data_IF_267780344329
#
_entry.id   IF_267780344329
#
_cell.length_a   1.000
_cell.length_b   1.000
_cell.length_c   1.000
_cell.angle_alpha   90.00
_cell.angle_beta   90.00
_cell.angle_gamma   90.00
#
_symmetry.space_group_name_H-M   'P 1'
#
loop_
_entity.id
_entity.type
_entity.pdbx_description
1 polymer ?
#
# COMPACT_ATOMS: atom_id res chain seq x y z
N UNK A 1 -0.56 -15.23 -6.56
CA UNK A 1 -0.20 -16.64 -6.14
C UNK A 1 1.39 -16.09 -5.55
N UNK A 2 2.30 -15.55 -6.34
CA UNK A 2 3.42 -14.96 -6.23
C UNK A 2 3.40 -13.85 -4.73
N UNK A 3 2.81 -13.34 -4.45
CA UNK A 3 2.70 -12.35 -2.81
C UNK A 3 2.56 -13.67 -1.85
N UNK A 4 1.53 -14.16 -2.24
CA UNK A 4 0.79 -15.24 -1.51
C UNK A 4 2.19 -16.35 -0.86
N UNK A 5 2.97 -16.81 -1.99
CA UNK A 5 4.01 -17.68 -1.76
C UNK A 5 5.19 -16.56 -0.86
N UNK A 6 5.78 -14.98 -1.47
CA UNK A 6 6.48 -14.46 -0.86
C UNK A 6 5.99 -14.13 0.63
N UNK A 7 4.62 -14.14 1.41
CA UNK A 7 4.33 -14.24 2.51
C UNK A 7 4.55 -15.79 3.55
N UNK A 8 3.99 -16.95 2.83
CA UNK A 8 4.15 -18.18 3.26
C UNK A 8 4.83 -18.95 3.29
N UNK A 9 5.08 -19.22 2.17
CA UNK A 9 6.10 -20.54 1.37
C UNK A 9 7.34 -19.42 1.18
N UNK A 10 8.54 -19.02 1.88
CA UNK A 10 10.08 -18.42 1.55
C UNK A 10 10.37 -18.81 0.65
N UNK A 11 10.83 -20.15 0.47
CA UNK A 11 11.41 -21.62 0.28
C UNK A 11 10.71 -21.69 -1.31
N UNK A 12 9.80 -20.92 -1.81
CA UNK A 12 8.78 -21.56 -2.79
C UNK A 12 9.68 -20.09 -3.76
N UNK A 13 9.61 -19.21 -2.77
CA UNK A 13 9.44 -17.57 -3.13
C UNK A 13 11.20 -17.99 -3.62
N UNK A 14 11.82 -17.99 -2.95
CA UNK A 14 13.42 -18.14 -3.66
C UNK A 14 14.00 -18.80 -4.19
N UNK A 15 13.47 -19.31 -5.13
CA UNK A 15 13.04 -20.53 -6.21
C UNK A 15 13.20 -19.35 -7.60
N UNK A 16 12.43 -18.31 -7.40
CA UNK A 16 12.16 -16.63 -8.33
C UNK A 16 12.64 -15.85 -8.06
N UNK A 17 13.06 -15.79 -7.09
CA UNK A 17 13.38 -14.14 -6.45
C UNK A 17 14.62 -13.31 -6.78
N UNK A 18 15.21 -13.61 -7.85
CA UNK A 18 16.44 -13.55 -8.71
C UNK A 18 16.21 -12.52 -10.21
N UNK A 19 15.00 -13.36 -10.43
CA UNK A 19 14.11 -13.07 -11.81
C UNK A 19 13.22 -12.19 -11.78
N UNK A 20 12.43 -11.89 -9.81
CA UNK A 20 11.70 -10.86 -9.91
C UNK A 20 12.48 -10.06 -9.67
N UNK A 21 13.27 -9.28 -8.76
CA UNK A 21 13.92 -8.52 -9.01
C UNK A 21 14.59 -8.11 -9.90
N UNK A 22 15.17 -8.69 -11.02
CA UNK A 22 15.89 -8.16 -12.12
C UNK A 22 14.69 -7.52 -12.83
N UNK A 23 13.34 -8.05 -13.22
CA UNK A 23 12.36 -7.43 -14.00
C UNK A 23 11.69 -6.56 -12.70
N UNK A 24 11.82 -6.58 -11.95
CA UNK A 24 11.29 -5.37 -11.12
C UNK A 24 12.65 -3.73 -11.61
N UNK A 25 13.53 -4.51 -10.79
CA UNK A 25 14.64 -3.20 -11.55
C UNK A 25 14.66 -2.74 -12.86
N UNK A 26 14.01 -3.34 -14.17
CA UNK A 26 13.83 -2.96 -15.38
C UNK A 26 12.62 -1.80 -15.28
N UNK A 27 11.28 -2.21 -14.49
CA UNK A 27 10.17 -1.59 -14.56
C UNK A 27 10.27 0.09 -13.26
N UNK A 28 10.19 0.77 -14.03
CA UNK A 28 10.35 2.10 -13.45
C UNK A 28 8.78 2.81 -13.16
N UNK A 29 7.68 1.81 -13.27
CA UNK A 29 6.59 1.69 -12.30
C UNK A 29 6.81 2.82 -11.09
N UNK A 30 6.56 4.07 -11.23
CA UNK A 30 6.26 5.17 -9.45
C UNK A 30 5.51 4.20 -8.79
N UNK A 31 5.66 4.28 -7.60
CA UNK A 31 4.81 3.86 -6.29
C UNK A 31 4.49 4.84 -5.19
N UNK A 32 3.25 5.17 -5.17
CA UNK A 32 2.93 5.99 -4.65
C UNK A 32 2.18 5.50 -2.98
N UNK A 33 2.90 6.03 -1.81
CA UNK A 33 2.71 5.66 -0.72
C UNK A 33 1.69 6.40 -0.18
N UNK A 34 0.83 6.40 0.38
CA UNK A 34 -0.74 7.26 1.01
C UNK A 34 -1.11 6.72 2.13
N UNK A 35 -0.76 7.61 3.12
CA UNK A 35 -0.89 7.09 4.63
C UNK A 35 -2.10 8.57 5.29
N UNK A 36 -2.27 8.70 6.30
CA UNK A 36 -2.96 9.87 6.86
C UNK A 36 -3.68 9.12 8.24
N UNK A 37 -4.43 10.14 9.06
CA UNK A 37 -5.37 10.12 10.18
C UNK A 37 -6.56 9.01 9.95
N UNK A 38 -6.51 8.07 11.17
CA UNK A 38 -8.07 7.17 11.14
C UNK A 38 -9.35 8.30 10.70
N UNK A 39 -10.57 7.63 9.92
CA UNK A 39 -11.22 8.61 9.58
C UNK A 39 -11.16 9.54 8.75
N UNK A 40 -9.64 9.63 7.97
CA UNK A 40 -9.66 11.42 7.07
C UNK A 40 -10.16 10.78 5.76
N UNK A 41 -10.82 9.58 4.87
CA UNK A 41 -11.46 9.38 4.04
C UNK A 41 -10.44 8.53 2.75
N UNK A 42 -9.27 8.37 3.58
CA UNK A 42 -8.11 7.42 2.87
C UNK A 42 -8.30 6.32 1.72
N UNK A 43 -9.15 5.22 2.18
CA UNK A 43 -9.76 4.61 1.13
C UNK A 43 -10.61 4.63 0.43
N UNK A 44 -11.57 6.04 0.40
CA UNK A 44 -12.38 7.16 -0.51
C UNK A 44 -11.37 7.80 -1.73
N UNK A 45 -10.31 8.18 -0.67
CA UNK A 45 -9.27 9.01 -1.39
C UNK A 45 -8.95 8.24 -2.55
N UNK A 46 -8.30 7.10 -2.13
CA UNK A 46 -7.77 6.12 -3.08
C UNK A 46 -9.38 5.59 -4.33
N UNK A 47 -9.38 4.96 -3.62
CA UNK A 47 -10.55 4.58 -4.90
C UNK A 47 -10.93 5.87 -5.75
N UNK A 48 -11.08 6.94 -5.73
CA UNK A 48 -11.46 8.25 -6.63
C UNK A 48 -10.16 8.64 -7.30
N UNK A 49 -8.61 8.42 -7.04
CA UNK A 49 -7.40 8.96 -7.37
C UNK A 49 -7.45 7.54 -8.30
N UNK A 50 -7.62 5.90 -8.02
CA UNK A 50 -8.01 4.97 -8.90
C UNK A 50 -8.32 4.97 -10.24
N UNK A 51 -9.81 5.43 -9.85
CA UNK A 51 -10.73 5.88 -10.90
C UNK A 51 -10.57 6.68 -11.69
N UNK A 52 -9.98 8.01 -11.50
CA UNK A 52 -9.49 8.72 -12.29
C UNK A 52 -8.11 8.64 -13.25
N UNK A 53 -7.18 7.86 -12.69
CA UNK A 53 -5.97 7.48 -13.17
C UNK A 53 -6.81 6.32 -14.00
N UNK A 54 -7.39 5.40 -14.04
CA UNK A 54 -7.81 4.12 -14.84
C UNK A 54 -8.84 5.26 -16.26
N UNK A 55 -9.23 5.96 -15.87
CA UNK A 55 -9.87 6.99 -16.73
C UNK A 55 -9.12 7.54 -18.11
N UNK A 56 -8.07 8.49 -17.40
CA UNK A 56 -7.36 9.55 -17.86
C UNK A 56 -5.68 8.95 -18.92
N UNK A 57 -6.11 7.53 -18.16
CA UNK A 57 -4.63 6.90 -18.62
C UNK A 57 -4.87 5.41 -19.29
N UNK A 58 -6.48 5.12 -20.18
CA UNK A 58 -6.67 3.71 -20.52
C UNK A 58 -6.28 2.54 -20.86
N UNK A 59 -4.94 2.67 -21.12
CA UNK A 59 -3.67 2.06 -21.53
C UNK A 59 -3.50 1.13 -20.09
N UNK A 60 -3.32 1.70 -19.10
CA UNK A 60 -2.52 1.61 -18.03
C UNK A 60 -2.89 0.84 -16.74
N UNK A 61 -2.23 0.31 -16.40
CA UNK A 61 -2.51 -0.89 -15.32
C UNK A 61 -1.94 -0.36 -13.72
N UNK A 62 -3.06 -0.53 -12.54
CA UNK A 62 -2.27 -0.14 -11.12
C UNK A 62 -2.39 -1.56 -10.48
N UNK A 63 -1.14 -1.48 -9.45
CA UNK A 63 -1.31 -2.81 -8.25
C UNK A 63 -1.75 -1.58 -6.77
N UNK A 64 -2.49 -2.33 -6.26
CA UNK A 64 -2.70 -1.57 -4.96
C UNK A 64 -2.16 -2.98 -4.03
N UNK A 65 -1.32 -2.27 -3.09
CA UNK A 65 -1.08 -2.62 -1.63
C UNK A 65 -1.63 -2.29 -0.28
N UNK A 66 -2.85 -3.13 0.26
CA UNK A 66 -3.22 -2.17 1.48
C UNK A 66 -2.53 -2.97 2.70
N UNK A 67 -2.37 -2.15 3.54
CA UNK A 67 -1.28 -2.63 4.81
C UNK A 67 -2.37 -2.54 5.67
N UNK A 68 -2.97 -3.85 6.40
CA UNK A 68 -3.91 -3.40 7.79
C UNK A 68 -3.44 -3.76 8.90
N UNK A 69 -3.23 -3.87 9.98
CA UNK A 69 -2.92 -4.23 11.43
C UNK A 69 -4.08 -5.65 11.19
N UNK A 70 -3.60 -7.04 11.32
CA UNK A 70 -4.29 -8.40 11.50
C UNK A 70 -5.22 -7.70 13.11
N UNK A 71 -6.53 -8.58 12.87
CA UNK A 71 -7.15 -8.91 14.18
C UNK A 71 -6.23 -9.76 14.71
N UNK A 72 -6.27 -9.79 15.79
CA UNK A 72 -5.32 -10.70 17.19
C UNK A 72 -5.76 -12.22 17.17
N UNK A 73 -7.43 -11.76 16.98
CA UNK A 73 -8.05 -13.42 16.80
C UNK A 73 -8.21 -13.85 15.95
N UNK A 74 -8.49 -13.36 14.71
CA UNK A 74 -8.57 -13.98 13.42
C UNK A 74 -7.21 -14.40 12.59
N UNK A 75 -6.10 -13.47 12.81
CA UNK A 75 -5.02 -13.22 12.00
C UNK A 75 -5.49 -13.34 10.67
N UNK A 76 -6.55 -12.83 9.94
CA UNK A 76 -6.39 -12.44 8.39
C UNK A 76 -6.95 -10.57 8.70
N UNK A 77 -5.97 -10.39 7.40
CA UNK A 77 -6.44 -8.60 7.00
C UNK A 77 -8.06 -8.18 7.13
N UNK A 78 -8.18 -7.39 7.39
CA UNK A 78 -9.85 -6.42 7.64
C UNK A 78 -10.36 -6.32 6.13
N UNK A 79 -11.24 -7.23 4.94
CA UNK A 79 -11.65 -7.58 4.50
C UNK A 79 -12.56 -5.81 3.71
N UNK A 80 -12.49 -4.98 5.75
CA UNK A 80 -13.79 -4.04 4.57
C UNK A 80 -13.64 -2.98 3.57
N UNK A 81 -11.82 -2.73 3.52
CA UNK A 81 -11.59 -2.05 2.77
C UNK A 81 -11.82 -2.46 1.23
N UNK A 82 -11.67 -3.75 1.05
CA UNK A 82 -11.80 -4.30 -0.01
C UNK A 82 -12.90 -3.95 -0.81
N UNK A 83 -13.92 -3.99 0.23
CA UNK A 83 -15.65 -3.93 -0.38
C UNK A 83 -16.04 -2.68 -0.60
N UNK A 84 -15.26 -1.92 -0.03
CA UNK A 84 -15.65 -0.14 -0.09
C UNK A 84 -15.15 0.48 -0.76
N UNK A 85 -14.01 -0.18 -2.01
CA UNK A 85 -13.76 0.50 -2.74
C UNK A 85 -14.16 0.17 -3.88
N UNK A 86 -14.72 0.60 -5.14
CA UNK A 86 -15.87 0.41 -6.07
C UNK A 86 -14.97 0.16 -7.53
N UNK A 87 -13.71 0.86 -7.47
CA UNK A 87 -12.85 0.85 -8.75
C UNK A 87 -12.05 0.05 -8.44
N UNK A 88 -11.96 -1.21 -7.60
CA UNK A 88 -10.70 -2.02 -8.04
C UNK A 88 -11.78 -3.35 -8.71
N UNK A 89 -12.25 -2.98 -9.17
CA UNK A 89 -13.14 -4.40 -10.55
C UNK A 89 -12.54 -3.77 -11.68
N UNK A 90 -12.18 -4.56 -12.37
CA UNK A 90 -11.17 -4.63 -13.74
C UNK A 90 -10.39 -5.40 -13.76
N UNK A 91 -9.62 -5.60 -15.60
CA UNK A 91 -8.70 -6.48 -15.70
C UNK A 91 -7.27 -5.18 -15.41
N UNK A 92 -7.42 -4.57 -15.51
CA UNK A 92 -6.40 -3.60 -15.44
C UNK A 92 -6.06 -2.60 -14.12
N UNK A 93 -6.79 -3.59 -12.69
CA UNK A 93 -6.38 -3.32 -11.40
C UNK A 93 -6.13 -4.59 -10.72
N UNK A 94 -5.11 -4.78 -9.87
CA UNK A 94 -5.08 -5.70 -8.78
C UNK A 94 -4.83 -5.41 -7.74
N UNK A 95 -5.40 -5.63 -6.82
CA UNK A 95 -5.34 -5.38 -5.44
C UNK A 95 -5.02 -6.51 -4.32
N UNK A 96 -4.25 -5.95 -3.24
CA UNK A 96 -4.31 -6.93 -2.24
C UNK A 96 -4.11 -6.36 -0.92
N UNK A 97 -4.36 -6.84 0.07
CA UNK A 97 -4.04 -6.49 1.67
C UNK A 97 -3.25 -7.35 1.94
N UNK A 98 -2.55 -6.87 3.00
CA UNK A 98 -1.22 -7.64 3.53
C UNK A 98 -1.46 -7.80 5.03
N UNK A 99 -1.58 -8.64 6.28
CA UNK A 99 -1.76 -8.74 7.37
C UNK A 99 -0.54 -8.24 8.35
N UNK A 100 -0.45 -7.72 9.13
CA UNK A 100 0.53 -7.38 9.76
C UNK A 100 0.75 -8.31 11.04
N UNK A 101 1.07 -9.32 10.76
CA UNK A 101 1.06 -10.44 11.58
C UNK A 101 2.13 -10.22 12.56
N UNK A 102 3.44 -9.62 12.32
CA UNK A 102 4.33 -9.97 12.71
C UNK A 102 5.21 -8.40 13.45
N UNK A 103 6.27 -8.05 13.89
CA UNK A 103 7.15 -6.86 13.81
C UNK A 103 7.43 -6.13 12.72
N UNK A 104 7.57 -4.91 13.03
CA UNK A 104 7.45 -3.92 11.72
C UNK A 104 9.00 -3.96 10.48
N UNK A 105 9.61 -5.06 11.22
CA UNK A 105 10.67 -5.24 9.83
C UNK A 105 10.94 -6.26 9.32
N UNK A 106 9.63 -7.46 9.55
CA UNK A 106 8.90 -8.65 8.61
C UNK A 106 8.15 -7.52 7.82
N UNK A 107 7.05 -7.05 8.31
CA UNK A 107 6.38 -5.97 7.45
C UNK A 107 7.38 -5.38 6.51
N UNK A 108 8.08 -5.06 6.71
CA UNK A 108 9.17 -4.02 5.62
C UNK A 108 9.32 -5.16 4.51
N UNK A 109 9.55 -6.07 4.52
CA UNK A 109 10.31 -6.98 3.98
C UNK A 109 9.26 -7.65 2.84
N UNK A 110 7.62 -7.91 3.38
CA UNK A 110 7.11 -7.92 2.83
C UNK A 110 6.49 -7.41 2.13
N UNK A 111 6.31 -6.59 2.18
CA UNK A 111 5.72 -4.69 1.33
C UNK A 111 6.86 -5.10 0.16
N UNK A 112 8.25 -4.82 0.47
CA UNK A 112 9.27 -4.59 -0.25
C UNK A 112 8.54 -5.87 -1.56
N UNK A 113 8.89 -6.93 -0.89
CA UNK A 113 8.77 -8.41 -1.79
C UNK A 113 7.27 -7.72 -3.12
N UNK A 114 6.38 -7.63 -1.93
CA UNK A 114 5.18 -7.33 -2.99
C UNK A 114 4.70 -6.45 -4.30
N UNK A 115 5.79 -5.26 -3.71
CA UNK A 115 6.03 -3.96 -4.54
C UNK A 115 7.05 -4.91 -6.07
N UNK A 116 8.12 -5.39 -5.40
CA UNK A 116 8.83 -6.00 -6.71
C UNK A 116 7.89 -6.43 -7.37
N UNK A 117 7.07 -7.62 -7.07
CA UNK A 117 6.36 -8.73 -7.78
C UNK A 117 5.13 -7.95 -8.67
N UNK A 118 4.94 -6.63 -8.24
CA UNK A 118 4.05 -5.97 -9.01
C UNK A 118 5.03 -5.13 -10.26
N UNK A 119 6.14 -4.89 -9.90
CA UNK A 119 6.70 -4.38 -10.87
C UNK A 119 7.35 -5.20 -11.96
N UNK A 120 7.18 -6.62 -11.66
CA UNK A 120 8.22 -7.68 -12.31
C UNK A 120 7.13 -8.06 -13.13
N UNK A 121 5.34 -7.98 -12.88
CA UNK A 121 4.12 -8.12 -13.29
C UNK A 121 3.96 -6.98 -14.38
N UNK A 122 4.95 -6.29 -14.57
CA UNK A 122 4.56 -4.92 -15.15
C UNK A 122 3.44 -3.72 -15.21
N UNK A 123 2.55 -3.92 -13.65
CA UNK A 123 1.81 -2.80 -13.55
C UNK A 123 2.48 -1.48 -13.65
N UNK A 124 1.97 -0.08 -14.03
CA UNK A 124 2.03 0.68 -14.30
C UNK A 124 2.30 1.64 -13.13
N UNK A 125 1.70 1.58 -12.26
CA UNK A 125 1.61 2.32 -11.07
C UNK A 125 1.37 1.51 -9.89
N UNK A 126 1.98 1.61 -8.76
CA UNK A 126 1.61 0.71 -7.74
C UNK A 126 1.26 1.84 -6.46
N UNK A 127 0.28 1.54 -5.73
CA UNK A 127 -0.17 2.18 -4.77
C UNK A 127 -0.05 1.70 -3.56
N UNK A 128 0.47 2.03 -2.30
CA UNK A 128 0.98 1.21 -1.13
C UNK A 128 -0.38 2.11 -0.22
N UNK A 129 -1.15 1.81 0.14
CA UNK A 129 -2.48 2.36 1.60
C UNK A 129 -1.99 1.47 3.12
N UNK A 130 -1.77 2.72 3.93
CA UNK A 130 -1.54 2.01 5.23
C UNK A 130 -2.91 2.42 6.16
N UNK A 131 -3.40 1.72 7.02
CA UNK A 131 -4.23 2.14 7.71
C UNK A 131 -4.26 3.16 8.24
N UNK A 132 -2.86 4.05 8.92
CA UNK A 132 -2.84 5.10 9.39
C UNK A 132 -2.96 5.09 10.82
N UNK A 133 -2.26 4.03 11.75
CA UNK A 133 -2.49 3.43 13.08
C UNK A 133 -0.95 3.78 13.66
N UNK A 134 -0.03 4.00 13.53
CA UNK A 134 1.33 4.19 13.79
C UNK A 134 2.39 4.52 13.60
N UNK A 135 3.67 4.28 13.85
CA UNK A 135 5.11 4.11 13.34
C UNK A 135 5.45 3.00 11.98
N UNK A 136 4.23 2.17 12.41
CA UNK A 136 4.77 1.28 10.88
C UNK A 136 4.36 2.08 9.56
N UNK A 137 3.49 3.61 9.81
CA UNK A 137 3.19 3.83 8.57
C UNK A 137 4.35 4.51 7.83
N UNK A 138 5.57 5.07 8.71
CA UNK A 138 6.57 5.75 8.11
C UNK A 138 7.75 4.81 7.54
N UNK A 139 7.39 3.55 7.96
CA UNK A 139 8.50 2.43 7.49
C UNK A 139 7.91 1.68 5.86
N UNK A 140 6.44 2.19 5.95
CA UNK A 140 5.84 1.85 4.50
C UNK A 140 6.20 2.67 3.54
N UNK A 141 6.29 3.81 3.93
CA UNK A 141 6.61 5.32 3.05
C UNK A 141 7.76 5.35 2.97
N UNK A 142 8.60 4.78 3.28
CA UNK A 142 10.38 4.57 3.03
C UNK A 142 10.13 3.50 1.75
N UNK A 143 9.27 2.53 1.21
CA UNK A 143 9.15 2.14 -0.09
C UNK A 143 7.99 2.23 -1.44
N UNK A 144 8.29 3.90 -0.98
CA UNK A 144 7.29 5.03 -2.08
C UNK A 144 8.33 5.86 -2.85
N UNK A 145 8.02 5.83 -4.18
CA UNK A 145 8.65 6.99 -4.40
C UNK A 145 7.89 8.65 -4.37
N UNK A 146 6.77 8.70 -4.03
CA UNK A 146 6.18 9.68 -3.45
C UNK A 146 5.18 9.91 -2.57
N UNK A 147 5.01 9.83 -1.42
CA UNK A 147 4.25 10.08 -0.03
C UNK A 147 3.16 11.22 -0.16
N UNK A 148 1.58 10.51 0.01
CA UNK A 148 0.48 11.51 0.31
C UNK A 148 -0.12 11.07 1.37
N UNK A 149 0.00 12.43 2.49
CA UNK A 149 -0.80 12.30 3.78
C UNK A 149 -1.62 12.97 3.75
N UNK A 150 -2.95 12.25 4.16
CA UNK A 150 -3.95 12.47 4.06
C UNK A 150 -4.87 12.68 5.72
N UNK A 151 -5.39 14.18 5.70
CA UNK A 151 -5.65 14.05 7.22
C UNK A 151 -7.20 15.01 7.04
N UNK A 152 -7.73 15.37 8.47
CA UNK A 152 -9.04 15.78 8.42
C UNK A 152 -8.57 17.09 9.06
N UNK A 153 -9.57 18.37 8.71
CA UNK A 153 -8.97 20.18 9.04
C UNK A 153 -9.75 19.91 11.22
N UNK A 154 -10.10 18.77 11.81
CA UNK A 154 -10.59 18.61 13.33
C UNK A 154 -9.54 17.92 13.62
N UNK A 155 -8.14 18.91 13.21
CA UNK A 155 -7.05 18.16 14.49
C UNK A 155 -6.77 18.51 15.67
N UNK A 156 -7.07 17.85 16.63
CA UNK A 156 -7.25 18.20 18.05
C UNK A 156 -6.72 17.12 18.74
N UNK A 157 -7.52 16.31 18.91
CA UNK A 157 -6.66 14.94 19.72
C UNK A 157 -5.58 14.91 20.03
N UNK A 158 -4.84 14.71 21.61
CA UNK A 158 -3.50 14.73 21.73
C UNK A 158 -2.84 13.34 20.65
N UNK A 159 -4.04 12.51 20.76
CA UNK A 159 -3.10 10.83 20.06
C UNK A 159 -2.99 11.31 18.46
N UNK A 160 -3.71 12.59 17.85
CA UNK A 160 -3.38 12.77 16.96
C UNK A 160 -2.00 14.00 16.75
N UNK A 161 -1.67 14.68 17.69
CA UNK A 161 -0.93 15.41 17.54
C UNK A 161 0.68 14.63 17.82
N UNK A 162 0.42 13.61 17.92
CA UNK A 162 2.01 12.15 17.73
C UNK A 162 1.90 12.35 16.42
N UNK A 163 1.49 12.80 15.59
CA UNK A 163 1.12 12.42 14.29
C UNK A 163 2.15 13.38 13.26
N UNK A 164 2.34 14.66 13.90
CA UNK A 164 2.34 16.17 13.48
C UNK A 164 3.72 15.39 12.88
N UNK A 165 4.51 14.11 13.59
CA UNK A 165 6.00 13.41 12.66
C UNK A 165 5.94 13.41 11.55
N UNK A 166 4.76 13.09 10.92
CA UNK A 166 4.41 12.54 9.87
C UNK A 166 4.27 13.67 8.80
N UNK A 167 4.14 15.05 8.73
CA UNK A 167 4.00 15.93 8.22
C UNK A 167 5.38 16.12 7.93
N UNK A 168 6.37 15.52 8.40
CA UNK A 168 7.63 16.03 7.56
C UNK A 168 8.10 14.81 6.97
N UNK A 169 7.65 14.07 6.74
CA UNK A 169 7.77 12.83 5.74
C UNK A 169 7.32 12.74 4.59
N UNK A 170 6.08 13.62 4.52
CA UNK A 170 5.29 13.56 3.52
C UNK A 170 5.29 14.29 2.19
N UNK A 171 5.43 14.46 0.85
CA UNK A 171 5.97 14.94 -0.18
C UNK A 171 4.58 15.91 -0.23
N UNK A 172 3.30 15.50 -0.13
CA UNK A 172 2.22 15.89 -0.47
C UNK A 172 1.36 15.84 0.97
N UNK A 173 0.14 16.93 1.51
CA UNK A 173 -0.78 16.44 2.40
C UNK A 173 -2.03 17.00 1.63
N UNK A 174 -2.78 16.02 2.06
CA UNK A 174 -3.99 16.34 1.60
C UNK A 174 -5.20 16.80 3.05
N UNK A 175 -5.87 17.87 2.96
CA UNK A 175 -6.95 18.09 4.17
C UNK A 175 -8.65 18.24 3.57
#
# INVERSE_FOLDING_TARGET
RLISAAENHPEVYAKVSDEIEKKAAANKAPVLGITGTGGSGKSSMVDELIRRFLIDQPDKTIGVISVDPSKRKTGGALLGDRIRMNSIRGERIYMRSLATRQSNLALSKHVQKAVDILKAAGFDLIVLETSGIGQSDTEILDHSDVSLYIMTPEFGAATQLEKIDMLDFADVVAV
#
